data_IF_232243177875
#
_entry.id   IF_232243177875
#
_cell.length_a   1.000
_cell.length_b   1.000
_cell.length_c   1.000
_cell.angle_alpha   90.00
_cell.angle_beta   90.00
_cell.angle_gamma   90.00
#
_symmetry.space_group_name_H-M   'P 1'
#
loop_
_entity.id
_entity.type
_entity.pdbx_description
1 polymer ?
#
# COMPACT_ATOMS: atom_id res chain seq x y z
N UNK A 1 -32.36 8.53 -6.31
CA UNK A 1 -31.30 8.48 -6.10
C UNK A 1 -30.44 8.94 -6.16
N UNK A 2 -29.45 9.54 -4.76
CA UNK A 2 -28.54 10.50 -5.52
C UNK A 2 -27.32 9.38 -5.63
N UNK A 3 -26.32 8.52 -6.47
CA UNK A 3 -25.34 8.13 -6.40
C UNK A 3 -24.34 8.83 -5.81
N UNK A 4 -23.72 7.99 -4.72
CA UNK A 4 -21.91 8.42 -4.11
C UNK A 4 -21.24 8.83 -5.23
N UNK A 5 -20.37 9.09 -5.11
CA UNK A 5 -18.94 9.70 -5.67
C UNK A 5 -18.16 8.25 -5.87
N UNK A 6 -18.49 7.15 -5.20
CA UNK A 6 -17.42 5.76 -5.77
C UNK A 6 -18.34 5.13 -6.34
N UNK A 7 -20.03 5.32 -6.16
CA UNK A 7 -20.31 4.52 -7.05
C UNK A 7 -19.99 5.17 -8.36
N UNK A 8 -20.18 6.05 -8.50
CA UNK A 8 -19.91 7.35 -10.42
C UNK A 8 -18.51 6.65 -10.41
N UNK A 9 -17.87 7.03 -9.99
CA UNK A 9 -16.19 6.45 -10.13
C UNK A 9 -16.11 4.70 -11.12
N UNK A 10 -16.72 3.81 -9.96
CA UNK A 10 -16.95 2.12 -10.02
C UNK A 10 -17.27 2.18 -11.40
N UNK A 11 -18.16 2.74 -11.76
CA UNK A 11 -19.54 2.31 -12.94
C UNK A 11 -18.63 3.31 -14.10
N UNK A 12 -17.94 4.27 -14.04
CA UNK A 12 -17.75 4.85 -14.88
C UNK A 12 -16.33 4.16 -15.72
N UNK A 13 -15.26 3.47 -14.49
CA UNK A 13 -14.07 2.67 -14.17
C UNK A 13 -14.63 1.44 -14.97
N UNK A 14 -16.04 0.34 -14.71
CA UNK A 14 -16.06 -0.53 -15.10
C UNK A 14 -17.26 -0.23 -16.63
N UNK A 15 -17.63 0.65 -16.99
CA UNK A 15 -18.11 0.59 -18.15
C UNK A 15 -16.76 1.32 -19.71
N UNK A 16 -15.59 1.75 -18.63
CA UNK A 16 -14.19 1.65 -20.04
C UNK A 16 -13.63 0.12 -19.78
N UNK A 17 -12.91 0.04 -18.55
CA UNK A 17 -12.22 -1.26 -18.29
C UNK A 17 -12.95 -2.96 -19.03
N UNK A 18 -14.17 -3.13 -18.77
CA UNK A 18 -15.05 -4.46 -19.15
C UNK A 18 -14.75 -4.31 -20.99
N UNK A 19 -15.54 -3.23 -21.59
CA UNK A 19 -15.56 -3.49 -22.88
C UNK A 19 -14.18 -3.80 -23.78
N UNK A 20 -13.19 -2.98 -22.76
CA UNK A 20 -11.55 -3.07 -23.38
C UNK A 20 -11.38 -5.00 -22.81
N UNK A 21 -11.04 -5.10 -22.24
CA UNK A 21 -10.73 -6.46 -21.83
C UNK A 21 -11.92 -7.65 -22.97
N UNK A 22 -13.04 -7.43 -23.05
CA UNK A 22 -14.06 -8.16 -23.64
C UNK A 22 -13.65 -8.28 -25.20
N UNK A 23 -13.15 -7.16 -25.40
CA UNK A 23 -12.62 -6.65 -27.32
C UNK A 23 -11.30 -7.44 -27.64
N UNK A 24 -10.23 -7.41 -26.17
CA UNK A 24 -9.42 -8.46 -25.96
C UNK A 24 -9.53 -9.56 -26.41
N UNK A 25 -10.06 -10.06 -25.69
CA UNK A 25 -10.53 -11.50 -25.36
C UNK A 25 -10.92 -11.90 -27.08
N UNK A 26 -11.81 -11.00 -27.36
CA UNK A 26 -12.76 -11.53 -28.42
C UNK A 26 -11.73 -11.50 -29.58
N UNK A 27 -10.00 -10.87 -29.66
CA UNK A 27 -9.41 -10.29 -30.71
C UNK A 27 -9.68 -9.40 -31.75
N UNK A 28 -10.81 -7.90 -31.52
CA UNK A 28 -11.36 -7.52 -31.97
C UNK A 28 -10.55 -6.33 -31.66
N UNK A 29 -9.95 -5.49 -32.88
CA UNK A 29 -9.61 -4.07 -32.45
C UNK A 29 -10.07 -2.93 -33.40
N UNK A 30 -11.23 -2.58 -32.56
CA UNK A 30 -11.94 -1.53 -32.75
C UNK A 30 -11.37 -0.02 -32.54
N UNK A 31 -10.49 -0.22 -31.60
CA UNK A 31 -9.64 0.64 -30.62
C UNK A 31 -8.25 1.27 -31.76
N UNK A 32 -7.55 2.31 -31.58
CA UNK A 32 -6.54 2.09 -32.18
C UNK A 32 -4.97 1.94 -30.24
N UNK A 33 -4.22 0.85 -30.71
CA UNK A 33 -3.80 0.00 -29.83
C UNK A 33 -2.89 1.42 -29.05
N UNK A 34 -2.47 1.76 -29.53
CA UNK A 34 -1.94 3.54 -28.65
C UNK A 34 -2.94 4.03 -27.67
N UNK A 35 -3.75 3.96 -28.12
CA UNK A 35 -5.31 4.85 -27.19
C UNK A 35 -5.25 3.87 -25.86
N UNK A 36 -5.71 2.05 -26.10
CA UNK A 36 -6.12 1.59 -24.97
C UNK A 36 -5.36 1.52 -23.77
N UNK A 37 -4.17 1.57 -23.76
CA UNK A 37 -3.26 1.82 -22.46
C UNK A 37 -3.60 3.04 -21.81
N UNK A 38 -3.98 3.93 -22.29
CA UNK A 38 -4.37 5.38 -21.40
C UNK A 38 -5.81 5.17 -21.01
N UNK A 39 -6.57 4.29 -21.89
CA UNK A 39 -8.34 3.79 -21.44
C UNK A 39 -7.73 3.14 -19.90
N UNK A 40 -7.13 2.09 -19.88
CA UNK A 40 -6.86 0.89 -18.98
C UNK A 40 -6.21 1.73 -17.83
N UNK A 41 -5.25 2.52 -18.02
CA UNK A 41 -4.81 3.62 -16.95
C UNK A 41 -5.92 4.39 -16.29
N UNK A 42 -6.97 5.14 -17.00
CA UNK A 42 -8.13 5.85 -16.42
C UNK A 42 -9.05 4.86 -15.98
N UNK A 43 -9.40 4.14 -16.68
CA UNK A 43 -10.61 2.97 -16.06
C UNK A 43 -9.98 2.33 -14.97
N UNK A 44 -8.85 1.60 -14.56
CA UNK A 44 -8.61 0.84 -13.84
C UNK A 44 -7.98 1.96 -12.80
N UNK A 45 -7.88 3.36 -12.76
CA UNK A 45 -7.02 4.13 -11.57
C UNK A 45 -9.12 4.20 -10.59
N UNK A 46 -9.82 4.47 -11.93
CA UNK A 46 -11.24 4.70 -10.78
C UNK A 46 -11.96 3.46 -10.95
N UNK A 47 -12.04 2.10 -11.12
CA UNK A 47 -12.21 1.21 -10.61
C UNK A 47 -11.29 0.59 -9.10
N UNK A 48 -10.13 0.82 -9.29
CA UNK A 48 -9.62 0.80 -8.10
C UNK A 48 -10.14 1.64 -6.84
N UNK A 49 -10.14 2.76 -7.30
CA UNK A 49 -10.58 4.11 -6.40
C UNK A 49 -11.93 3.63 -5.92
N UNK A 50 -13.13 3.02 -6.62
CA UNK A 50 -14.40 2.45 -6.22
C UNK A 50 -14.60 1.48 -5.41
N UNK A 51 -13.36 0.63 -6.21
CA UNK A 51 -13.57 -0.69 -5.07
C UNK A 51 -12.87 -0.15 -3.52
N UNK A 52 -11.94 0.68 -3.31
CA UNK A 52 -11.33 0.84 -2.29
C UNK A 52 -12.74 1.34 -1.39
N UNK A 53 -13.49 2.22 -1.63
CA UNK A 53 -14.34 2.45 -0.75
C UNK A 53 -15.56 2.04 -0.55
N UNK A 54 -15.66 0.78 -1.42
CA UNK A 54 -16.46 -0.04 -1.47
C UNK A 54 -15.97 -1.37 -0.16
N UNK A 55 -14.60 -1.51 0.12
CA UNK A 55 -14.20 -2.62 0.91
C UNK A 55 -14.24 -1.87 1.83
N UNK A 56 -14.19 -0.35 2.75
CA UNK A 56 -13.60 0.07 3.42
C UNK A 56 -15.06 0.49 4.25
N UNK A 57 -16.37 0.88 3.35
CA UNK A 57 -17.66 0.28 4.02
C UNK A 57 -17.96 -1.43 4.49
N UNK A 58 -17.34 -1.74 3.35
CA UNK A 58 -17.90 -3.25 4.22
C UNK A 58 -17.48 -3.34 5.19
N UNK A 59 -16.10 -3.20 5.76
CA UNK A 59 -15.11 -3.81 7.02
C UNK A 59 -15.55 -2.69 7.87
N UNK A 60 -15.61 -1.53 7.40
CA UNK A 60 -16.77 -0.24 8.94
C UNK A 60 -18.12 -1.32 9.19
N UNK A 61 -18.85 -1.61 8.02
CA UNK A 61 -19.56 -2.43 8.76
C UNK A 61 -19.85 -3.22 9.24
N UNK A 62 -18.73 -4.26 9.08
CA UNK A 62 -18.30 -5.42 9.94
C UNK A 62 -18.02 -5.06 10.84
N UNK A 63 -17.19 -4.65 11.36
CA UNK A 63 -16.31 -3.63 12.43
C UNK A 63 -17.60 -2.80 13.56
N UNK A 64 -18.98 -2.47 13.10
CA UNK A 64 -19.49 -2.12 13.76
C UNK A 64 -20.44 -3.14 14.23
N UNK A 65 -21.03 -4.21 13.46
CA UNK A 65 -21.52 -5.12 13.41
C UNK A 65 -20.52 -6.14 14.73
N UNK A 66 -19.65 -5.92 15.12
CA UNK A 66 -18.86 -6.89 16.04
C UNK A 66 -18.67 -5.48 17.25
N UNK A 67 -18.96 -4.18 17.23
CA UNK A 67 -18.46 -3.56 18.49
C UNK A 67 -17.11 -3.32 19.12
N UNK A 68 -16.71 -2.81 17.81
CA UNK A 68 -15.18 -2.90 17.93
C UNK A 68 -15.07 -1.19 18.22
N UNK A 69 -14.06 -0.75 18.29
CA UNK A 69 -13.63 0.68 18.77
C UNK A 69 -13.51 1.27 17.75
N UNK A 70 -13.51 2.53 17.47
CA UNK A 70 -13.85 3.63 16.11
C UNK A 70 -12.27 3.27 15.80
N UNK A 71 -11.95 3.85 16.60
CA UNK A 71 -10.00 3.10 16.14
C UNK A 71 -9.38 1.98 15.85
N UNK A 72 -10.00 0.74 16.38
CA UNK A 72 -10.04 -0.77 15.70
C UNK A 72 -10.66 -0.80 14.61
N UNK A 73 -11.92 -0.01 14.45
CA UNK A 73 -12.31 0.08 13.10
C UNK A 73 -11.60 0.71 12.05
N UNK A 74 -10.52 1.63 12.10
CA UNK A 74 -10.27 2.31 11.19
C UNK A 74 -9.05 1.53 10.78
N UNK A 75 -8.01 1.00 11.69
CA UNK A 75 -7.27 0.38 11.28
C UNK A 75 -7.28 -0.92 10.34
N UNK A 76 -8.74 -1.36 10.50
CA UNK A 76 -9.71 -2.82 9.36
C UNK A 76 -9.90 -1.77 8.70
N UNK A 77 -10.18 -1.22 8.34
CA UNK A 77 -10.81 0.20 7.50
C UNK A 77 -9.85 0.39 6.22
N UNK A 78 -8.23 0.74 7.03
CA UNK A 78 -7.10 1.19 6.06
C UNK A 78 -6.80 -0.35 6.09
N UNK A 79 -6.40 -1.24 6.50
CA UNK A 79 -6.59 -2.97 5.55
C UNK A 79 -7.47 -3.11 4.85
N UNK A 80 -8.64 -2.75 4.89
CA UNK A 80 -9.28 -2.57 3.22
C UNK A 80 -8.90 -1.46 2.11
N UNK A 81 -8.70 -0.57 2.28
CA UNK A 81 -8.20 0.48 1.33
C UNK A 81 -6.65 -0.38 0.55
N UNK A 82 -5.90 -1.14 1.05
CA UNK A 82 -5.00 -1.98 0.49
C UNK A 82 -5.40 -3.27 0.13
N UNK A 83 -6.16 -3.55 -0.26
CA UNK A 83 -6.68 -4.63 -0.64
C UNK A 83 -6.64 -4.21 -2.71
N UNK A 84 -7.12 -3.52 -2.70
CA UNK A 84 -7.07 -2.95 -4.35
C UNK A 84 -5.17 -3.20 -4.56
N UNK A 85 -4.80 -2.91 -3.95
CA UNK A 85 -3.23 -2.25 -4.46
C UNK A 85 -2.63 -4.04 -5.08
N UNK A 86 -3.42 -5.34 -3.58
CA UNK A 86 -2.80 -6.81 -3.86
C UNK A 86 -3.10 -7.05 -5.37
N UNK A 87 -4.03 -6.87 -5.71
CA UNK A 87 -4.83 -7.16 -7.29
C UNK A 87 -3.68 -6.23 -8.05
N UNK A 88 -3.15 -5.44 -8.23
CA UNK A 88 -2.53 -4.82 -9.02
C UNK A 88 -0.87 -5.68 -8.94
N UNK A 89 -0.37 -5.88 -7.63
CA UNK A 89 0.74 -6.15 -7.26
C UNK A 89 0.67 -8.10 -8.11
N UNK A 90 -0.59 -8.79 -7.77
CA UNK A 90 -0.97 -10.13 -8.19
C UNK A 90 -1.02 -10.30 -10.05
N UNK A 91 -1.61 -9.52 -10.28
CA UNK A 91 -1.42 -9.50 -11.81
C UNK A 91 -0.15 -8.80 -12.36
N UNK A 92 0.99 -8.01 -11.63
CA UNK A 92 2.36 -7.82 -12.08
C UNK A 92 3.01 -8.81 -11.73
N UNK A 93 2.77 -9.57 -11.06
CA UNK A 93 3.80 -10.99 -10.74
C UNK A 93 3.45 -12.36 -11.37
N UNK A 94 2.00 -12.42 -11.91
CA UNK A 94 1.26 -13.30 -12.96
C UNK A 94 2.05 -12.74 -14.35
N UNK A 95 1.78 -11.42 -15.03
CA UNK A 95 2.60 -11.24 -15.86
C UNK A 95 4.18 -10.82 -16.15
N UNK A 96 4.55 -11.75 -14.82
CA UNK A 96 6.17 -12.01 -14.73
C UNK A 96 6.82 -10.74 -14.75
N UNK A 97 6.24 -9.81 -14.25
CA UNK A 97 6.92 -8.21 -13.94
C UNK A 97 7.34 -8.36 -12.16
N UNK A 98 8.22 -9.04 -12.13
CA UNK A 98 8.96 -9.48 -10.14
C UNK A 98 9.10 -8.11 -9.90
N UNK A 99 9.83 -7.50 -10.20
CA UNK A 99 10.65 -6.81 -10.62
C UNK A 99 10.27 -5.46 -9.85
N UNK A 100 9.16 -4.98 -11.69
CA UNK A 100 8.07 -3.73 -11.03
C UNK A 100 7.23 -4.19 -9.59
N UNK A 101 6.63 -5.22 -9.67
CA UNK A 101 6.24 -5.49 -8.12
C UNK A 101 6.56 -4.80 -7.34
N UNK A 102 8.19 -5.27 -7.13
CA UNK A 102 8.73 -5.08 -5.80
C UNK A 102 9.73 -3.75 -5.44
N UNK A 103 9.43 -2.83 -6.61
CA UNK A 103 9.56 -1.68 -6.70
C UNK A 103 8.82 -1.03 -5.97
N UNK A 104 7.20 -1.53 -6.50
CA UNK A 104 6.17 -0.47 -6.17
C UNK A 104 5.60 -0.87 -5.23
N UNK A 105 6.11 -2.08 -4.51
CA UNK A 105 5.52 -2.19 -3.14
C UNK A 105 6.35 -1.39 -2.26
N UNK A 106 7.91 -1.03 -2.53
CA UNK A 106 8.57 -0.44 -1.87
C UNK A 106 8.08 1.24 -1.81
N UNK A 107 7.85 0.85 -2.95
CA UNK A 107 8.15 2.96 -3.13
C UNK A 107 6.72 2.95 -2.91
N UNK A 108 5.59 2.76 -2.82
CA UNK A 108 4.30 2.40 -1.95
C UNK A 108 4.77 3.14 -0.46
N UNK A 109 5.44 2.99 0.49
CA UNK A 109 5.87 2.91 1.51
C UNK A 109 6.08 4.62 1.73
N UNK A 110 6.87 4.91 0.75
CA UNK A 110 7.60 6.43 0.99
C UNK A 110 6.32 7.44 0.32
N UNK A 111 5.35 7.22 -0.35
CA UNK A 111 4.52 7.75 -1.10
C UNK A 111 3.35 8.00 0.33
N UNK A 112 2.85 6.97 1.03
CA UNK A 112 2.18 6.99 2.19
C UNK A 112 3.26 7.81 3.57
N UNK A 113 4.42 7.65 3.66
CA UNK A 113 4.81 8.35 4.52
C UNK A 113 5.09 10.14 4.23
N UNK A 114 5.33 10.27 2.82
CA UNK A 114 4.96 11.45 2.34
C UNK A 114 3.50 12.12 2.49
N UNK A 115 2.36 11.38 2.11
CA UNK A 115 0.98 11.67 2.79
C UNK A 115 0.80 11.59 3.82
N UNK A 116 1.08 11.36 5.14
CA UNK A 116 1.30 11.18 6.10
C UNK A 116 2.06 12.18 6.60
N UNK A 117 3.40 12.91 6.34
CA UNK A 117 4.30 13.53 6.40
C UNK A 117 3.52 15.22 6.00
N UNK A 118 2.64 15.45 4.91
CA UNK A 118 2.05 16.48 4.23
C UNK A 118 0.68 16.88 5.24
N UNK A 119 -0.39 15.20 5.46
CA UNK A 119 -1.18 15.66 6.17
C UNK A 119 -1.52 16.07 7.43
N UNK A 120 0.22 15.70 8.48
CA UNK A 120 0.42 16.23 9.66
C UNK A 120 0.87 17.46 9.41
N UNK A 121 0.99 18.62 8.17
CA UNK A 121 1.34 19.99 8.41
C UNK A 121 -0.40 20.79 8.33
N UNK A 122 -1.46 19.71 8.38
CA UNK A 122 -2.23 20.52 7.87
C UNK A 122 -3.22 20.28 9.37
N UNK A 123 -2.63 19.29 10.37
CA UNK A 123 -3.36 19.02 11.57
C UNK A 123 -3.87 20.32 12.22
N UNK A 124 -4.81 20.51 12.87
CA UNK A 124 -5.24 21.28 14.39
C UNK A 124 -3.75 21.05 15.51
N UNK A 125 -2.73 22.49 15.53
CA UNK A 125 -1.72 23.03 16.36
C UNK A 125 -2.33 23.31 17.28
N UNK A 126 -1.65 23.03 18.64
CA UNK A 126 -1.95 23.73 20.00
C UNK A 126 -1.27 25.38 19.65
N UNK A 127 -0.90 26.07 20.44
CA UNK A 127 -0.59 27.06 21.15
C UNK A 127 1.21 26.46 20.86
N UNK A 128 1.56 25.76 20.91
CA UNK A 128 3.17 25.51 20.87
C UNK A 128 3.53 24.81 19.12
N UNK A 129 2.40 24.92 17.90
CA UNK A 129 2.68 24.27 17.05
C UNK A 129 2.41 22.74 17.41
N UNK A 130 2.11 22.20 18.09
CA UNK A 130 1.92 20.64 18.25
C UNK A 130 0.64 20.30 17.82
N UNK A 131 0.71 19.44 16.83
CA UNK A 131 -0.78 18.25 16.95
C UNK A 131 -0.18 16.39 17.90
N UNK A 132 -0.91 16.23 18.97
CA UNK A 132 -1.07 15.30 19.85
C UNK A 132 -2.08 14.25 19.13
N UNK A 133 -0.58 12.96 19.03
CA UNK A 133 -1.02 11.77 18.62
C UNK A 133 -2.02 10.77 19.44
N UNK A 134 -2.95 10.48 18.62
CA UNK A 134 -3.33 8.96 19.71
C UNK A 134 -2.61 8.09 20.10
N UNK A 135 -3.39 7.87 21.85
CA UNK A 135 -2.32 6.97 22.19
C UNK A 135 -2.18 5.59 22.16
N UNK A 136 -3.02 4.92 20.59
CA UNK A 136 -2.75 3.51 20.31
C UNK A 136 -1.51 3.58 19.16
N UNK A 137 -1.71 4.83 17.97
CA UNK A 137 -0.51 4.75 17.62
C UNK A 137 0.50 5.21 18.54
N UNK A 138 0.51 5.60 19.37
CA UNK A 138 1.76 5.74 20.29
C UNK A 138 2.29 4.69 20.82
N UNK A 139 1.56 3.98 21.47
CA UNK A 139 2.05 2.55 21.69
C UNK A 139 2.16 1.41 21.22
N UNK A 140 1.73 1.27 19.95
CA UNK A 140 1.34 0.15 19.23
C UNK A 140 2.00 0.32 18.13
N UNK A 141 1.59 1.26 17.26
CA UNK A 141 2.44 1.95 16.05
C UNK A 141 3.66 2.28 16.21
N UNK A 142 4.44 2.54 17.24
CA UNK A 142 5.54 2.63 17.37
C UNK A 142 6.55 1.42 17.31
N UNK A 143 6.28 0.37 17.82
CA UNK A 143 6.49 -1.07 18.20
C UNK A 143 6.66 -1.69 16.34
N UNK A 144 5.64 -1.48 15.98
CA UNK A 144 5.67 -1.80 14.57
C UNK A 144 6.75 -0.99 13.41
N UNK A 145 6.61 0.18 13.82
CA UNK A 145 7.34 1.40 13.00
C UNK A 145 9.17 0.18 13.37
N UNK A 146 9.42 0.02 14.93
CA UNK A 146 10.82 -0.15 15.29
C UNK A 146 10.93 -1.48 14.38
N UNK A 147 10.11 -2.68 14.77
CA UNK A 147 10.17 -3.69 13.96
C UNK A 147 10.45 -3.61 12.77
N UNK A 148 9.56 -2.89 11.88
CA UNK A 148 10.26 -2.44 9.92
C UNK A 148 11.39 -1.74 10.01
N UNK A 149 11.55 -0.83 10.66
CA UNK A 149 13.15 -0.18 10.51
C UNK A 149 14.02 -1.07 10.65
N UNK A 150 14.04 -2.62 11.68
CA UNK A 150 15.45 -3.48 12.29
C UNK A 150 15.20 -4.24 10.68
N UNK A 151 14.00 -4.40 10.18
CA UNK A 151 13.94 -5.58 9.15
C UNK A 151 14.59 -4.83 7.67
N UNK A 152 13.89 -3.74 7.77
CA UNK A 152 14.27 -3.14 6.20
C UNK A 152 15.57 -3.23 6.39
N UNK A 153 16.40 -2.17 7.36
CA UNK A 153 17.98 -2.30 7.74
C UNK A 153 19.05 -3.46 7.93
N UNK A 154 18.51 -4.26 8.26
CA UNK A 154 19.18 -5.53 8.30
C UNK A 154 18.84 -6.44 7.21
N UNK A 155 17.82 -6.79 6.36
CA UNK A 155 17.39 -7.23 4.95
C UNK A 155 18.56 -6.40 4.09
N UNK A 156 18.39 -5.08 3.88
CA UNK A 156 19.08 -4.57 2.91
C UNK A 156 20.59 -4.27 3.00
N UNK A 157 21.18 -3.97 4.36
CA UNK A 157 22.46 -4.25 4.17
C UNK A 157 22.87 -5.60 4.01
N UNK A 158 22.02 -6.64 4.43
CA UNK A 158 22.19 -8.06 3.77
C UNK A 158 22.23 -8.40 2.18
N UNK A 159 21.93 -7.73 1.55
CA UNK A 159 21.77 -7.77 0.08
C UNK A 159 22.51 -6.62 -0.49
N UNK A 160 22.59 -5.63 0.41
CA UNK A 160 23.98 -4.44 0.02
C UNK A 160 25.64 -5.12 -0.14
N UNK A 161 25.02 -5.72 0.64
CA UNK A 161 27.01 -6.92 1.30
C UNK A 161 26.92 -7.81 0.00
N UNK A 162 25.51 -8.52 -0.18
CA UNK A 162 25.77 -9.34 -1.33
C UNK A 162 26.06 -8.88 -2.86
N UNK A 163 25.37 -7.61 -2.94
CA UNK A 163 26.14 -6.74 -4.14
C UNK A 163 27.28 -6.49 -4.22
N UNK A 164 27.62 -5.96 -3.10
CA UNK A 164 28.89 -5.04 -3.12
C UNK A 164 29.86 -6.12 -3.06
N UNK A 165 30.29 -7.18 -2.60
CA UNK A 165 31.30 -8.43 -2.24
C UNK A 165 31.03 -9.87 -3.23
N UNK A 166 30.32 -9.61 -4.40
CA UNK A 166 30.06 -11.20 -5.15
C UNK A 166 31.75 -11.46 -4.79
N UNK A 167 31.24 -13.07 -4.51
CA UNK A 167 32.56 -14.14 -3.63
C UNK A 167 33.36 -14.46 -4.67
N UNK A 168 34.89 -14.17 -5.14
CA UNK A 168 35.33 -14.55 -6.15
C UNK A 168 35.62 -16.06 -5.48
N UNK A 169 35.33 -16.90 -5.81
CA UNK A 169 35.49 -18.26 -5.21
C UNK A 169 34.59 -19.21 -5.27
N UNK A 170 34.67 -20.58 -5.48
CA UNK A 170 33.69 -21.85 -5.75
C UNK A 170 32.64 -21.64 -5.02
N UNK A 171 32.07 -20.86 -3.91
CA UNK A 171 30.39 -20.76 -3.96
C UNK A 171 30.18 -19.31 -4.44
N UNK A 172 29.31 -19.59 -5.20
CA UNK A 172 28.45 -18.52 -5.96
C UNK A 172 27.83 -18.22 -5.27
N UNK A 173 27.78 -17.01 -4.33
CA UNK A 173 26.40 -16.22 -3.20
C UNK A 173 25.27 -15.98 -4.85
N UNK A 174 24.38 -16.33 -4.62
CA UNK A 174 23.69 -15.65 -5.72
C UNK A 174 23.02 -14.38 -5.85
N UNK A 175 23.11 -13.89 -6.84
CA UNK A 175 22.62 -12.36 -6.52
C UNK A 175 21.45 -12.42 -7.15
N UNK A 176 20.18 -13.01 -6.54
CA UNK A 176 18.69 -13.28 -6.48
C UNK A 176 18.39 -13.75 -5.19
N UNK A 177 17.45 -13.49 -5.18
CA UNK A 177 16.39 -14.36 -4.03
C UNK A 177 15.70 -14.93 -4.66
N UNK A 178 15.83 -16.45 -4.23
CA UNK A 178 15.44 -17.62 -4.85
C UNK A 178 13.72 -17.71 -3.58
N UNK A 179 12.94 -18.66 -4.74
CA UNK A 179 11.91 -18.63 -4.38
C UNK A 179 11.47 -18.60 -2.32
N UNK A 180 12.17 -19.46 -2.02
CA UNK A 180 12.05 -20.39 -0.80
C UNK A 180 12.69 -19.19 0.37
N UNK A 181 13.50 -18.20 0.02
CA UNK A 181 13.89 -17.01 0.91
C UNK A 181 12.73 -16.09 0.62
N UNK A 182 11.90 -15.50 -0.38
CA UNK A 182 11.13 -15.13 -0.79
C UNK A 182 9.63 -15.32 -0.21
N UNK A 183 9.59 -16.67 -0.20
CA UNK A 183 8.07 -17.34 0.99
C UNK A 183 8.55 -16.77 2.22
N UNK A 184 9.90 -17.21 3.00
CA UNK A 184 10.58 -17.23 3.82
C UNK A 184 10.26 -16.00 5.00
N UNK A 185 10.68 -14.69 3.46
CA UNK A 185 10.87 -13.25 4.35
C UNK A 185 9.30 -12.73 4.37
N UNK A 186 8.19 -13.00 3.23
CA UNK A 186 7.27 -12.42 2.95
C UNK A 186 6.36 -13.09 4.56
N UNK A 187 6.07 -14.69 4.79
CA UNK A 187 5.77 -14.86 5.88
C UNK A 187 5.85 -14.28 7.10
N UNK A 188 7.77 -14.02 7.53
CA UNK A 188 7.76 -13.06 8.78
C UNK A 188 7.31 -12.63 8.88
N UNK A 189 7.26 -11.28 8.00
CA UNK A 189 6.24 -10.04 7.76
C UNK A 189 5.32 -10.12 8.10
N UNK A 190 4.04 -10.97 7.31
CA UNK A 190 2.75 -10.95 7.75
C UNK A 190 2.36 -11.50 8.84
N UNK A 191 3.42 -12.41 9.77
CA UNK A 191 3.17 -13.39 11.37
C UNK A 191 3.29 -11.95 12.11
N UNK A 192 4.46 -11.00 11.78
CA UNK A 192 4.27 -9.55 12.68
C UNK A 192 3.45 -8.86 12.62
N UNK A 193 2.89 -8.53 11.76
CA UNK A 193 1.47 -7.83 11.42
C UNK A 193 0.45 -8.59 11.89
N UNK A 194 -0.04 -10.23 12.09
CA UNK A 194 -1.00 -10.12 12.41
C UNK A 194 -0.68 -10.58 13.95
N UNK A 195 0.12 -10.22 14.42
CA UNK A 195 0.45 -10.51 15.85
C UNK A 195 0.32 -9.20 16.45
N UNK A 196 0.58 -7.80 15.53
CA UNK A 196 0.42 -6.38 15.87
C UNK A 196 -1.46 -6.37 15.82
N UNK A 197 -1.95 -7.10 14.98
CA UNK A 197 -3.70 -7.03 14.82
C UNK A 197 -4.49 -7.79 15.81
N UNK A 198 -3.94 -8.65 16.46
CA UNK A 198 -3.69 -9.30 17.38
C UNK A 198 -4.21 -8.85 18.98
N UNK A 199 -2.43 -7.92 19.07
CA UNK A 199 -2.55 -7.15 19.78
C UNK A 199 -3.37 -6.07 20.13
N UNK A 200 -3.81 -5.39 18.95
CA UNK A 200 -4.55 -4.39 18.72
C UNK A 200 -5.80 -4.77 18.98
N UNK A 201 -6.21 -6.07 18.63
CA UNK A 201 -8.14 -6.03 18.58
C UNK A 201 -8.40 -6.78 20.35
N UNK A 202 -7.26 -6.83 20.95
CA UNK A 202 -7.42 -7.52 22.18
C UNK A 202 -7.27 -6.42 23.07
N UNK A 203 -6.33 -5.83 23.09
CA UNK A 203 -6.31 -4.45 23.90
C UNK A 203 -7.32 -3.23 24.03
N UNK A 204 -7.62 -2.75 22.60
CA UNK A 204 -8.11 -1.63 22.29
C UNK A 204 -9.15 -2.04 21.55
N UNK A 205 -10.11 -3.19 21.38
CA UNK A 205 -10.41 -3.47 20.46
C UNK A 205 -12.45 -3.57 21.01
N UNK A 206 -12.21 -3.72 22.50
CA UNK A 206 -13.39 -3.70 23.32
C UNK A 206 -13.54 -2.14 23.73
N UNK A 207 -15.02 -1.72 23.24
CA UNK A 207 -15.72 -0.20 24.25
C UNK A 207 -15.29 -0.68 25.40
N UNK A 208 -14.87 -0.04 26.58
CA UNK A 208 -15.32 -0.11 28.09
C UNK A 208 -16.54 0.77 28.68
N UNK A 209 -17.44 -0.12 28.89
CA UNK A 209 -18.74 0.61 28.93
C UNK A 209 -18.99 2.09 30.33
N UNK A 210 -17.53 2.08 30.73
CA UNK A 210 -17.20 3.18 32.12
C UNK A 210 -16.61 4.46 31.72
N UNK A 211 -17.09 5.32 30.79
CA UNK A 211 -16.36 6.62 30.94
C UNK A 211 -17.35 7.42 30.55
N UNK A 212 -17.51 8.06 31.66
CA UNK A 212 -18.67 9.47 31.76
C UNK A 212 -17.43 10.51 30.66
N UNK A 213 -17.24 10.24 29.63
CA UNK A 213 -16.33 10.94 28.28
C UNK A 213 -17.50 11.53 27.24
N UNK A 214 -18.12 12.64 27.67
CA UNK A 214 -19.30 13.14 26.65
C UNK A 214 -18.41 13.30 25.40
N UNK A 215 -17.23 13.14 24.89
CA UNK A 215 -16.78 13.55 23.42
C UNK A 215 -16.91 11.79 22.89
N UNK A 216 -17.54 10.83 23.28
CA UNK A 216 -17.50 9.58 22.99
C UNK A 216 -19.05 9.09 21.98
N UNK A 217 -19.83 10.62 22.10
CA UNK A 217 -20.94 10.45 21.44
C UNK A 217 -20.89 11.72 19.87
N UNK A 218 -19.81 11.02 19.20
CA UNK A 218 -19.83 11.50 17.82
C UNK A 218 -21.08 10.17 17.00
N UNK A 219 -21.79 10.85 16.77
CA UNK A 219 -22.71 10.47 16.17
C UNK A 219 -22.19 10.30 13.94
N UNK A 220 -20.65 9.22 14.24
CA UNK A 220 -20.09 8.38 13.36
C UNK A 220 -21.08 6.78 12.74
N UNK A 221 -22.38 7.17 12.93
CA UNK A 221 -23.09 5.64 12.97
C UNK A 221 -23.10 5.74 11.84
N UNK A 222 -22.12 4.51 10.79
CA UNK A 222 -22.31 3.88 9.99
C UNK A 222 -23.72 3.17 10.52
N UNK A 223 -24.49 2.86 9.60
CA UNK A 223 -25.85 2.24 9.92
C UNK A 223 -25.58 0.83 9.97
N UNK A 224 -26.26 0.11 10.75
CA UNK A 224 -25.91 -1.55 10.97
C UNK A 224 -26.26 -1.79 9.21
N UNK A 225 -25.41 -2.57 8.62
CA UNK A 225 -25.28 -2.65 7.73
C UNK A 225 -26.04 -4.81 7.58
N UNK A 226 -26.89 -4.77 6.91
CA UNK A 226 -27.35 -6.64 7.07
C UNK A 226 -26.35 -7.46 6.36
N UNK A 227 -25.82 -8.75 6.31
CA UNK A 227 -24.83 -9.30 6.26
C UNK A 227 -25.15 -9.68 4.54
N UNK A 228 -26.10 -9.65 4.38
CA UNK A 228 -26.00 -10.07 2.76
C UNK A 228 -25.88 -8.86 1.96
N UNK A 229 -26.25 -7.51 2.41
CA UNK A 229 -25.54 -6.25 1.59
C UNK A 229 -23.82 -6.04 1.84
N UNK A 230 -23.32 -6.56 2.75
CA UNK A 230 -21.55 -6.73 3.25
C UNK A 230 -21.35 -7.58 2.05
N UNK A 231 -21.55 -9.03 2.16
CA UNK A 231 -21.21 -9.89 1.14
C UNK A 231 -21.24 -9.40 -0.38
N UNK A 232 -22.53 -8.35 -0.63
CA UNK A 232 -22.49 -8.07 -1.82
C UNK A 232 -21.34 -6.71 -2.63
N UNK A 233 -21.33 -6.06 -1.20
CA UNK A 233 -20.32 -4.99 -1.38
C UNK A 233 -19.20 -5.44 -1.80
N UNK A 234 -18.50 -6.55 -0.61
CA UNK A 234 -17.11 -7.23 -0.64
C UNK A 234 -17.09 -7.67 -2.31
N UNK A 235 -18.37 -8.84 -2.81
CA UNK A 235 -17.90 -9.27 -4.19
C UNK A 235 -17.51 -7.96 -5.09
N UNK A 236 -18.57 -7.20 -5.05
CA UNK A 236 -18.31 -5.67 -6.02
C UNK A 236 -16.59 -5.37 -6.11
N UNK A 237 -16.58 -5.08 -4.77
CA UNK A 237 -15.36 -4.25 -4.16
C UNK A 237 -14.26 -5.46 -5.15
N UNK A 238 -14.09 -6.84 -4.58
CA UNK A 238 -12.84 -7.36 -5.29
C UNK A 238 -12.98 -7.21 -6.84
N UNK A 239 -14.45 -7.76 -7.36
CA UNK A 239 -14.40 -7.82 -9.10
C UNK A 239 -14.24 -6.62 -9.74
N UNK A 240 -13.83 -5.29 -8.75
CA UNK A 240 -13.62 -4.26 -9.65
C UNK A 240 -11.96 -3.62 -9.53
N UNK A 241 -11.37 -4.19 -8.34
CA UNK A 241 -10.23 -4.26 -7.88
C UNK A 241 -9.40 -5.34 -8.71
N UNK A 242 -10.37 -6.51 -9.06
CA UNK A 242 -9.48 -7.31 -10.03
C UNK A 242 -9.27 -6.65 -11.42
N UNK A 243 -10.47 -6.46 -12.04
CA UNK A 243 -10.67 -5.92 -13.37
C UNK A 243 -9.85 -4.39 -13.05
N UNK A 244 -9.52 -4.01 -12.56
CA UNK A 244 -8.45 -2.52 -12.18
C UNK A 244 -7.38 -2.54 -11.94
N UNK A 245 -6.84 -3.77 -11.54
CA UNK A 245 -5.60 -4.38 -11.08
C UNK A 245 -4.94 -4.64 -12.25
N UNK A 246 -5.82 -5.32 -13.02
CA UNK A 246 -5.52 -6.10 -14.57
C UNK A 246 -5.07 -5.21 -15.19
N UNK A 247 -6.05 -3.86 -15.29
CA UNK A 247 -6.11 -2.65 -16.17
C UNK A 247 -4.62 -2.15 -16.14
N UNK A 248 -4.40 -1.56 -15.01
CA UNK A 248 -2.91 -1.05 -14.48
C UNK A 248 -1.52 -2.00 -14.72
N UNK A 249 -2.13 -3.17 -14.53
CA UNK A 249 -0.69 -3.98 -14.83
C UNK A 249 -0.68 -3.99 -16.36
N UNK A 250 -1.87 -3.83 -17.22
CA UNK A 250 -1.67 -3.89 -18.94
C UNK A 250 -1.07 -2.69 -19.06
N UNK A 251 -1.30 -1.51 -18.38
CA UNK A 251 -0.79 -0.12 -18.18
C UNK A 251 0.81 -0.20 -18.45
N UNK A 252 1.21 -0.91 -17.32
CA UNK A 252 2.54 -1.02 -16.59
C UNK A 252 3.55 -1.65 -17.91
N UNK A 253 2.72 -2.62 -18.36
CA UNK A 253 3.94 -3.42 -19.45
C UNK A 253 4.15 -2.34 -20.61
N UNK A 254 2.92 -1.60 -20.82
CA UNK A 254 3.01 -0.65 -21.99
C UNK A 254 4.16 0.43 -21.66
N UNK A 255 3.91 1.00 -20.31
CA UNK A 255 4.86 2.03 -19.91
C UNK A 255 6.25 1.43 -19.77
N UNK A 256 6.28 -0.08 -19.60
CA UNK A 256 7.82 -0.42 -19.69
C UNK A 256 8.22 -1.17 -20.33
N UNK A 257 7.60 -1.06 -21.50
CA UNK A 257 7.64 -1.79 -22.90
C UNK A 257 8.31 -1.43 -23.71
N UNK A 258 9.12 -2.15 -24.95
CA UNK A 258 9.90 -1.55 -26.01
C UNK A 258 9.34 -1.24 -27.27
N UNK A 259 7.52 -1.26 -27.02
CA UNK A 259 6.41 -1.00 -28.20
C UNK A 259 5.46 0.18 -27.28
N UNK A 260 5.74 0.66 -26.40
CA UNK A 260 5.04 1.22 -25.98
C UNK A 260 6.11 3.15 -25.35
N UNK A 261 6.00 3.20 -24.06
CA UNK A 261 6.85 4.15 -23.26
C UNK A 261 7.99 3.94 -23.51
N UNK A 262 8.87 2.84 -23.36
CA UNK A 262 9.85 2.33 -23.17
C UNK A 262 10.54 2.99 -21.96
N UNK A 263 9.99 3.04 -20.48
CA UNK A 263 10.41 3.83 -19.74
C UNK A 263 11.01 2.80 -18.68
N UNK A 264 12.09 3.07 -18.35
CA UNK A 264 12.59 2.41 -17.25
C UNK A 264 12.35 1.84 -16.27
N UNK A 265 11.99 0.30 -15.99
CA UNK A 265 11.04 -0.28 -14.51
C UNK A 265 11.05 0.56 -13.48
N UNK A 266 11.56 1.06 -12.96
CA UNK A 266 11.68 2.25 -11.96
C UNK A 266 10.67 3.56 -11.92
N UNK A 267 11.36 3.83 -13.21
CA UNK A 267 10.28 4.87 -13.68
C UNK A 267 8.87 4.81 -13.79
N UNK A 268 8.15 3.12 -14.79
CA UNK A 268 7.17 2.91 -14.47
C UNK A 268 6.38 2.55 -13.21
N UNK A 269 7.17 1.90 -12.58
CA UNK A 269 6.86 1.82 -11.26
C UNK A 269 6.22 3.08 -10.52
N UNK A 270 7.42 3.99 -10.37
CA UNK A 270 6.82 5.12 -10.03
C UNK A 270 5.86 6.11 -10.36
N UNK A 271 5.95 5.81 -11.29
CA UNK A 271 4.72 6.23 -11.99
C UNK A 271 3.23 5.82 -11.70
N UNK A 272 3.09 3.91 -11.22
CA UNK A 272 2.03 3.05 -11.00
C UNK A 272 1.77 4.08 -9.38
N UNK A 273 3.28 4.24 -8.34
CA UNK A 273 2.88 4.32 -7.32
C UNK A 273 1.38 5.23 -7.02
N UNK A 274 2.10 6.96 -7.83
CA UNK A 274 1.37 7.88 -7.96
C UNK A 274 0.02 7.98 -8.21
N UNK A 275 -0.57 6.51 -8.85
CA UNK A 275 -1.98 6.50 -8.92
C UNK A 275 -1.94 5.45 -8.38
N UNK A 276 -1.78 4.03 -7.99
CA UNK A 276 -2.27 3.01 -7.45
C UNK A 276 -2.25 3.65 -6.21
N UNK A 277 -1.86 4.67 -5.36
CA UNK A 277 -2.45 5.28 -3.95
C UNK A 277 -3.13 6.71 -3.88
N UNK A 278 -3.66 6.61 -5.23
CA UNK A 278 -4.98 7.59 -5.31
C UNK A 278 -5.92 7.45 -4.38
N UNK A 279 -6.73 5.84 -3.75
CA UNK A 279 -7.58 5.61 -3.28
C UNK A 279 -7.52 5.75 -1.72
N UNK A 280 -6.05 5.92 -1.27
CA UNK A 280 -5.53 6.52 0.21
C UNK A 280 -5.84 7.70 0.19
N UNK A 281 -5.21 8.56 -0.64
CA UNK A 281 -5.19 10.25 -0.58
C UNK A 281 -6.69 10.63 -0.73
N UNK A 282 -7.88 10.03 -1.25
CA UNK A 282 -9.38 10.21 -0.98
C UNK A 282 -9.61 10.01 -0.10
N UNK A 283 -9.16 8.80 0.47
CA UNK A 283 -9.99 9.19 2.24
C UNK A 283 -9.30 9.81 3.11
N UNK A 284 -7.99 9.90 2.94
CA UNK A 284 -7.65 11.13 3.94
C UNK A 284 -7.96 12.32 3.95
N UNK A 285 -8.02 12.31 2.51
CA UNK A 285 -8.68 14.10 2.21
C UNK A 285 -10.62 14.16 2.90
N UNK A 286 -11.48 13.17 2.48
CA UNK A 286 -12.71 12.95 2.65
C UNK A 286 -12.91 12.91 3.88
N UNK A 287 -12.02 12.27 4.61
CA UNK A 287 -12.02 11.99 5.81
C UNK A 287 -11.93 13.38 7.19
N UNK A 288 -10.49 14.02 6.50
CA UNK A 288 -10.45 15.25 6.76
C UNK A 288 -11.73 16.49 6.65
N UNK A 289 -11.91 16.06 5.20
CA UNK A 289 -13.25 17.20 4.98
C UNK A 289 -14.59 16.81 5.75
N UNK A 290 -14.65 16.07 6.39
CA UNK A 290 -15.52 15.39 7.64
C UNK A 290 -15.65 15.66 8.90
N UNK A 291 -14.12 16.63 8.88
CA UNK A 291 -13.86 16.09 10.63
C UNK A 291 -13.05 15.01 11.45
N UNK A 292 -13.20 14.32 10.56
CA UNK A 292 -12.63 12.35 10.58
C UNK A 292 -10.80 12.34 10.96
N UNK A 293 -10.62 13.10 11.97
CA UNK A 293 -9.12 13.57 11.60
C UNK A 293 -8.26 12.11 12.38
N UNK A 294 -8.84 11.53 13.18
CA UNK A 294 -8.63 10.26 13.64
C UNK A 294 -8.68 9.20 12.74
N UNK A 295 -10.07 9.64 11.80
CA UNK A 295 -9.68 8.35 10.89
C UNK A 295 -8.96 8.23 9.76
N UNK A 296 -8.31 9.87 9.58
CA UNK A 296 -7.74 10.56 7.91
C UNK A 296 -6.08 9.87 8.77
N UNK A 297 -5.94 10.03 10.37
CA UNK A 297 -4.62 10.23 10.11
C UNK A 297 -4.27 8.57 10.54
N UNK A 298 -5.07 7.96 11.14
CA UNK A 298 -5.12 6.31 11.44
C UNK A 298 -4.61 5.60 9.69
N UNK A 299 -5.68 6.11 9.16
CA UNK A 299 -5.23 5.45 7.78
C UNK A 299 -3.81 5.84 6.89
N UNK A 300 -3.49 7.30 6.90
CA UNK A 300 -2.62 7.56 6.43
C UNK A 300 -1.36 6.83 7.33
N UNK A 301 -1.04 7.13 8.36
CA UNK A 301 0.11 5.88 9.08
C UNK A 301 -0.19 3.93 9.01
N UNK A 302 -1.67 4.25 8.78
CA UNK A 302 -1.86 2.66 8.78
C UNK A 302 -1.24 2.21 7.66
N UNK A 303 -1.42 3.17 6.43
CA UNK A 303 -0.66 2.72 5.11
C UNK A 303 0.56 2.08 4.93
N UNK A 304 1.44 3.06 5.88
CA UNK A 304 2.59 3.14 5.51
C UNK A 304 2.63 1.42 6.20
N UNK A 305 2.74 1.44 7.59
CA UNK A 305 3.35 -0.18 8.59
C UNK A 305 2.24 -1.48 7.55
N UNK A 306 0.93 -0.90 6.80
CA UNK A 306 0.32 -2.56 6.22
C UNK A 306 1.12 -2.30 4.88
N UNK A 307 1.19 -1.07 4.30
CA UNK A 307 1.99 -1.34 3.29
C UNK A 307 3.63 -2.48 2.85
N UNK A 308 4.17 -2.39 4.19
CA UNK A 308 5.71 -2.84 4.59
C UNK A 308 5.24 -4.18 4.85
N UNK A 309 4.87 -4.43 5.76
CA UNK A 309 4.24 -5.54 6.34
C UNK A 309 3.34 -6.53 5.54
N UNK A 310 1.86 -6.31 5.11
CA UNK A 310 0.77 -6.60 3.79
C UNK A 310 1.24 -6.79 2.78
N UNK A 311 1.99 -5.84 1.96
CA UNK A 311 1.54 -5.82 0.54
C UNK A 311 3.21 -6.58 -0.03
N UNK A 312 4.15 -5.69 0.79
CA UNK A 312 5.36 -5.90 0.66
C UNK A 312 5.80 -7.84 0.71
N UNK A 313 5.13 -8.51 2.08
CA UNK A 313 4.63 -9.46 2.15
C UNK A 313 4.36 -10.60 1.69
N UNK A 314 3.12 -9.91 0.74
CA UNK A 314 2.55 -10.66 0.14
C UNK A 314 3.20 -10.79 -1.27
N UNK A 315 3.86 -9.76 -1.59
CA UNK A 315 4.80 -9.70 -2.90
C UNK A 315 5.70 -10.28 -2.97
N UNK A 316 6.42 -10.48 -2.32
CA UNK A 316 7.51 -11.67 -1.56
C UNK A 316 6.84 -13.24 -1.72
N UNK A 317 5.83 -13.48 -0.96
CA UNK A 317 5.12 -14.67 -1.08
C UNK A 317 4.77 -15.13 -2.63
N UNK A 318 3.95 -14.42 -3.25
CA UNK A 318 3.57 -14.74 -4.08
C UNK A 318 4.34 -14.89 -5.32
N UNK A 319 5.64 -13.74 -5.10
CA UNK A 319 6.51 -14.24 -6.28
C UNK A 319 7.28 -15.50 -5.83
N UNK A 320 7.04 -16.05 -4.84
CA UNK A 320 7.97 -16.99 -4.53
C UNK A 320 7.32 -18.39 -4.56
N UNK A 321 6.06 -18.14 -5.02
CA UNK A 321 5.04 -19.34 -4.91
C UNK A 321 5.21 -19.37 -6.68
N UNK A 322 5.02 -18.46 -7.46
CA UNK A 322 4.82 -18.09 -8.42
C UNK A 322 6.13 -18.70 -9.61
N UNK A 323 7.11 -18.31 -8.75
CA UNK A 323 8.60 -18.65 -9.14
C UNK A 323 8.72 -20.14 -9.06
N UNK A 324 8.02 -21.03 -7.86
CA UNK A 324 7.89 -22.43 -8.17
C UNK A 324 7.23 -22.91 -9.40
N UNK A 325 6.54 -22.25 -9.71
CA UNK A 325 5.37 -23.01 -10.42
C UNK A 325 5.25 -22.39 -11.99
N UNK A 326 6.42 -21.66 -12.55
CA UNK A 326 6.36 -21.45 -13.78
C UNK A 326 8.08 -22.23 -14.00
N UNK A 327 7.68 -23.24 -14.81
CA UNK A 327 8.83 -23.64 -15.71
C UNK A 327 10.19 -23.65 -15.74
N UNK A 328 9.92 -22.14 -16.75
CA UNK A 328 11.35 -21.19 -17.14
C UNK A 328 12.25 -21.02 -15.77
N UNK A 329 11.17 -20.90 -14.77
CA UNK A 329 11.89 -19.83 -13.67
C UNK A 329 12.72 -21.25 -12.62
N UNK A 330 12.25 -21.77 -12.83
CA UNK A 330 12.60 -23.58 -11.71
C UNK A 330 14.15 -23.47 -11.41
N UNK A 331 13.86 -22.81 -9.79
CA UNK A 331 15.47 -23.10 -9.31
C UNK A 331 16.48 -21.87 -9.80
N UNK A 332 16.36 -20.66 -10.07
CA UNK A 332 16.92 -19.67 -10.62
C UNK A 332 16.21 -18.35 -10.15
N UNK A 333 16.53 -17.35 -9.95
CA UNK A 333 16.73 -16.01 -10.34
C UNK A 333 15.69 -15.28 -10.59
N UNK A 334 14.66 -15.49 -9.43
CA UNK A 334 12.96 -14.54 -9.42
C UNK A 334 13.33 -12.77 -9.20
N UNK A 335 14.34 -12.90 -8.46
CA UNK A 335 14.42 -11.44 -8.06
C UNK A 335 15.81 -10.95 -8.09
N UNK A 336 16.57 -10.41 -9.09
CA UNK A 336 18.06 -9.85 -9.29
C UNK A 336 17.73 -8.68 -7.74
N UNK A 337 19.19 -8.89 -7.54
CA UNK A 337 19.64 -8.08 -6.33
C UNK A 337 20.04 -6.77 -7.04
N UNK A 338 19.20 -5.70 -7.24
CA UNK A 338 20.01 -4.15 -7.84
C UNK A 338 19.97 -3.51 -7.25
N UNK A 339 20.96 -2.48 -7.48
CA UNK A 339 21.42 -1.24 -6.03
C UNK A 339 20.09 -0.83 -6.08
N UNK A 340 19.33 -0.64 -6.65
CA UNK A 340 18.00 0.48 -6.35
C UNK A 340 16.84 -0.52 -5.82
N UNK A 341 16.81 -1.65 -6.09
CA UNK A 341 16.01 -2.59 -4.80
C UNK A 341 16.35 -2.32 -3.57
N UNK A 342 17.81 -2.11 -3.57
CA UNK A 342 18.29 -2.48 -2.04
C UNK A 342 18.59 -1.29 -1.20
N UNK A 343 18.78 -0.04 -2.38
CA UNK A 343 18.51 1.42 -1.82
C UNK A 343 17.21 1.32 -1.36
N UNK A 344 16.12 1.07 -2.09
CA UNK A 344 14.58 1.25 -1.43
C UNK A 344 14.64 0.82 -0.13
N UNK A 345 14.86 -0.29 0.34
CA UNK A 345 14.59 -1.08 1.56
C UNK A 345 15.52 -0.35 2.25
N UNK A 346 16.97 0.11 2.05
CA UNK A 346 17.39 0.67 3.23
C UNK A 346 17.16 2.11 3.73
N UNK A 347 16.59 2.84 2.21
CA UNK A 347 15.56 4.28 2.76
C UNK A 347 14.42 4.06 3.47
N UNK A 348 13.79 2.38 3.51
CA UNK A 348 12.91 2.55 4.30
C UNK A 348 13.02 2.35 5.98
N UNK A 349 14.50 2.14 6.39
CA UNK A 349 14.66 2.15 7.57
C UNK A 349 14.70 3.80 8.15
N UNK A 350 15.40 4.53 7.56
CA UNK A 350 15.16 5.87 8.20
C UNK A 350 13.68 6.73 7.99
N UNK A 351 12.90 5.79 7.18
CA UNK A 351 11.32 6.90 7.01
C UNK A 351 10.60 6.35 8.42
N UNK A 352 10.90 4.81 8.48
CA UNK A 352 10.20 4.30 9.54
C UNK A 352 11.07 4.54 10.68
N UNK A 353 11.93 5.19 10.89
CA UNK A 353 12.69 5.31 12.09
C UNK A 353 12.91 7.41 12.59
N UNK A 354 12.68 7.83 11.58
CA UNK A 354 12.03 9.11 11.65
C UNK A 354 10.58 9.39 12.84
N UNK A 355 9.92 8.17 11.75
CA UNK A 355 8.37 8.54 12.00
C UNK A 355 7.98 7.87 13.42
N UNK A 356 8.72 6.98 13.59
CA UNK A 356 8.58 5.82 15.02
C UNK A 356 9.47 7.29 16.61
N UNK A 357 10.68 8.17 15.99
CA UNK A 357 10.94 8.81 17.09
C UNK A 357 9.96 10.22 17.38
N UNK A 358 9.55 10.36 15.83
CA UNK A 358 8.57 11.55 16.30
C UNK A 358 7.13 11.02 17.14
N UNK A 359 6.94 9.60 16.97
CA UNK A 359 5.86 9.27 17.52
C UNK A 359 5.94 8.86 19.19
N UNK A 360 6.87 8.57 19.61
CA UNK A 360 7.69 8.42 20.43
C UNK A 360 8.90 9.36 21.59
N UNK A 361 8.53 10.06 20.98
CA UNK A 361 9.56 11.13 22.03
C UNK A 361 8.41 11.87 22.93
N UNK A 362 7.43 12.29 22.47
CA UNK A 362 6.54 13.30 23.51
C UNK A 362 5.13 13.08 22.67
N UNK A 363 4.49 12.25 21.92
CA UNK A 363 3.74 11.83 21.20
C UNK A 363 2.70 12.90 20.88
N UNK A 364 3.46 13.95 20.13
CA UNK A 364 2.95 14.76 19.16
C UNK A 364 3.88 15.32 18.09
N UNK A 365 3.41 16.09 17.02
CA UNK A 365 4.03 16.22 16.07
C UNK A 365 3.73 17.46 15.08
N UNK A 366 5.02 18.19 15.03
CA UNK A 366 5.77 19.48 15.04
C UNK A 366 5.91 19.26 13.67
N UNK A 367 6.15 20.72 12.66
CA UNK A 367 6.16 21.04 11.24
C UNK A 367 7.72 20.74 10.80
N UNK A 368 8.74 20.62 12.07
CA UNK A 368 9.91 20.68 11.76
C UNK A 368 9.93 19.13 11.25
N UNK A 369 9.49 18.22 11.99
CA UNK A 369 9.06 17.15 11.98
C UNK A 369 8.50 15.98 10.28
N UNK A 370 7.78 16.76 10.18
CA UNK A 370 6.96 16.86 8.96
C UNK A 370 7.75 16.70 7.64
N UNK A 371 8.86 18.27 7.91
CA UNK A 371 9.75 18.93 6.83
C UNK A 371 10.99 17.61 6.42
N UNK A 372 10.98 16.87 7.67
CA UNK A 372 12.52 15.97 7.79
C UNK A 372 11.98 14.89 6.79
N UNK A 373 10.47 14.19 7.29
CA UNK A 373 10.03 13.27 6.25
C UNK A 373 9.75 13.40 4.80
N UNK A 374 9.21 14.68 4.67
CA UNK A 374 9.12 14.99 2.81
C UNK A 374 10.67 15.28 2.67
N UNK A 375 11.47 15.94 3.21
CA UNK A 375 13.34 16.02 2.94
C UNK A 375 13.51 14.61 2.49
N UNK A 376 13.62 13.75 3.45
CA UNK A 376 13.80 12.13 3.08
C UNK A 376 13.12 11.49 1.87
N UNK A 377 11.88 12.16 1.49
CA UNK A 377 11.29 11.37 0.33
C UNK A 377 11.93 12.09 -0.78
N UNK A 378 11.90 13.42 -0.66
CA UNK A 378 12.54 13.54 -1.78
C UNK A 378 13.93 13.90 -2.15
N UNK A 379 14.63 13.34 -1.65
CA UNK A 379 16.09 12.75 -1.32
C UNK A 379 15.94 11.38 -2.42
N UNK A 380 15.01 10.67 -1.60
CA UNK A 380 14.80 9.08 -2.06
C UNK A 380 14.19 9.11 -3.34
N UNK A 381 13.55 9.84 -3.71
CA UNK A 381 12.98 10.23 -5.38
C UNK A 381 14.29 10.81 -6.09
N UNK A 382 14.65 11.95 -5.92
CA UNK A 382 16.27 12.01 -6.14
C UNK A 382 16.87 10.90 -7.24
N UNK A 383 17.35 10.01 -5.80
CA UNK A 383 18.64 9.22 -6.29
C UNK A 383 17.88 7.92 -7.22
N UNK A 384 16.59 7.95 -7.10
CA UNK A 384 15.59 6.28 -7.72
C UNK A 384 15.38 7.23 -9.54
N UNK A 385 15.14 8.48 -9.46
CA UNK A 385 15.29 9.23 -10.66
C UNK A 385 16.18 8.80 -11.37
N UNK A 386 17.15 9.63 -11.27
CA UNK A 386 18.69 10.10 -11.91
C UNK A 386 19.66 8.95 -12.05
N UNK A 387 19.35 7.61 -10.88
CA UNK A 387 20.58 6.90 -10.77
C UNK A 387 20.00 5.36 -10.92
N UNK A 388 18.58 5.32 -10.96
CA UNK A 388 17.34 4.10 -10.78
C UNK A 388 17.16 3.20 -12.72
N UNK A 389 17.80 4.29 -13.36
CA UNK A 389 17.88 4.21 -14.97
C UNK A 389 19.39 4.02 -15.48
N UNK A 390 20.09 3.84 -14.99
CA UNK A 390 21.31 3.31 -15.83
C UNK A 390 21.60 2.07 -15.04
#
# INVERSE_FOLDING_TARGET
>A
MKLHSWQISYVIGLAIVAPLLLLETLGLHFIPENIVPYLELIGGIMLIAGSCEAFVLSVEGLAHNMHLTDYVAGIYASIASTIPELFVLFFLIIGGQYEMAWILALATIFMNSLVFAVYSLVLPKDHEGNYRLPDAIHHVGSDLLTMGSVISLSVGLSMMLVHLFPTHGTALIPQYLDSSELILFGFCLIIVFVAYLYRITKYYGKVVPNTDDPLLDSDLVSMPMPKNVLGIFLFIAALGAALGGEALSSFAHFASGPEGLNLPIIHAALLLVVFGGTPEYIIVASSHRKDEIEVALSNAFGGIVQVFFVIFGFTMIASGILGYLDPNLLGHEILPIELYSVVLLLFAFPTMFILRTMITDDAKINALESVSMISVFIMMLYILLFYGGI
#
